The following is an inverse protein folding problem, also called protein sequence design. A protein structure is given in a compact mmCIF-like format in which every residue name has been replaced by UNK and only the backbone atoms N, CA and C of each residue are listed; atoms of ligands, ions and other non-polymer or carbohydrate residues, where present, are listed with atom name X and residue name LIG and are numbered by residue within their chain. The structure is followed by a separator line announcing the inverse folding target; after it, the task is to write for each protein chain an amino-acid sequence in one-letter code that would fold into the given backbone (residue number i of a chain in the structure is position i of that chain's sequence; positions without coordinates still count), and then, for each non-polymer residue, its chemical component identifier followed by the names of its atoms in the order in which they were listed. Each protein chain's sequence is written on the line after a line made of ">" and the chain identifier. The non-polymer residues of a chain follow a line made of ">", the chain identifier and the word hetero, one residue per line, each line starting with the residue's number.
data_IF_105236436324
#
_entry.id   IF_105236436324
#
_cell.length_a   1.000
_cell.length_b   1.000
_cell.length_c   1.000
_cell.angle_alpha   90.00
_cell.angle_beta   90.00
_cell.angle_gamma   90.00
#
_symmetry.space_group_name_H-M   'P 1'
#
loop_
_entity.id
_entity.type
_entity.pdbx_description
1 polymer ?
#
# COMPACT_ATOMS: atom_id res chain seq x y z
N UNK A 1 -18.42 -7.19 4.41
CA UNK A 1 -16.78 -6.85 5.18
C UNK A 1 -15.96 -7.22 3.77
N UNK A 2 -15.29 -6.64 3.55
CA UNK A 2 -14.47 -7.13 2.24
C UNK A 2 -13.59 -8.46 1.70
N UNK A 3 -13.49 -9.08 2.84
CA UNK A 3 -12.34 -10.37 3.36
C UNK A 3 -13.21 -11.78 3.73
N UNK A 4 -12.85 -12.98 3.12
CA UNK A 4 -13.89 -14.20 2.72
C UNK A 4 -13.25 -14.30 4.51
N UNK A 5 -14.48 -15.47 4.99
CA UNK A 5 -14.79 -15.85 6.46
C UNK A 5 -13.35 -16.81 6.22
N UNK A 6 -12.38 -17.78 5.59
CA UNK A 6 -11.70 -18.45 5.68
C UNK A 6 -10.64 -17.55 6.25
N UNK A 7 -10.30 -16.11 5.25
CA UNK A 7 -9.09 -15.31 5.82
C UNK A 7 -9.49 -14.65 6.74
N UNK A 8 -10.31 -13.95 7.01
CA UNK A 8 -10.49 -13.38 8.85
C UNK A 8 -10.48 -14.48 10.12
N UNK A 9 -10.55 -15.90 9.91
CA UNK A 9 -10.55 -17.32 10.62
C UNK A 9 -8.58 -17.17 10.83
N UNK A 10 -7.89 -16.63 10.21
CA UNK A 10 -6.37 -17.04 9.84
C UNK A 10 -5.84 -15.52 10.73
N UNK A 11 -6.83 -14.46 10.59
CA UNK A 11 -5.84 -13.23 11.01
C UNK A 11 -5.90 -12.93 12.42
N UNK A 12 -4.71 -12.89 12.99
CA UNK A 12 -4.10 -13.61 14.42
C UNK A 12 -3.77 -12.13 15.11
N UNK A 13 -3.23 -10.70 14.52
CA UNK A 13 -2.93 -9.83 15.02
C UNK A 13 -3.75 -8.50 14.57
N UNK A 14 -4.18 -8.33 15.29
CA UNK A 14 -4.58 -6.78 15.40
C UNK A 14 -3.91 -5.72 15.82
N UNK A 15 -3.67 -4.64 15.04
CA UNK A 15 -3.18 -3.35 15.92
C UNK A 15 -3.59 -2.90 16.71
N UNK A 16 -3.17 -2.71 17.91
CA UNK A 16 -3.97 -2.18 19.10
C UNK A 16 -4.45 -0.69 18.75
N UNK A 17 -4.07 -0.24 18.50
CA UNK A 17 -4.08 1.34 17.57
C UNK A 17 -5.08 1.53 16.64
N UNK A 18 -5.14 0.75 15.73
CA UNK A 18 -6.20 0.56 14.66
C UNK A 18 -6.70 -0.81 14.78
N UNK A 19 -7.69 -1.03 15.32
CA UNK A 19 -8.32 -2.38 15.14
C UNK A 19 -9.29 -2.76 14.16
N UNK A 20 -9.66 -1.88 13.18
CA UNK A 20 -9.59 -1.97 11.59
C UNK A 20 -8.71 -2.28 10.66
N UNK A 21 -7.27 -2.42 10.75
CA UNK A 21 -6.10 -2.47 9.89
C UNK A 21 -5.80 -4.40 10.38
N UNK A 22 -6.31 -5.17 9.80
CA UNK A 22 -5.98 -7.11 9.92
C UNK A 22 -4.75 -6.89 9.10
N UNK A 23 -3.57 -8.03 9.64
CA UNK A 23 -2.10 -8.12 9.26
C UNK A 23 -2.69 -9.86 8.25
N UNK A 24 -3.22 -9.61 7.01
CA UNK A 24 -3.68 -10.63 5.91
C UNK A 24 -2.67 -11.24 5.46
N UNK A 25 -2.39 -12.40 6.05
CA UNK A 25 -0.97 -13.03 4.80
C UNK A 25 -1.59 -12.99 3.44
N UNK A 26 -0.59 -13.02 2.71
CA UNK A 26 -1.27 -13.46 1.81
C UNK A 26 -2.13 -12.29 0.70
N UNK A 27 -2.07 -10.93 1.64
CA UNK A 27 -2.65 -10.04 0.72
C UNK A 27 -1.38 -9.16 0.46
N UNK A 28 -1.57 -8.68 -1.08
CA UNK A 28 -0.92 -7.98 -2.19
C UNK A 28 -1.40 -7.28 -3.40
N UNK A 29 -0.86 -6.47 -3.97
CA UNK A 29 -1.36 -5.58 -5.13
C UNK A 29 -2.33 -6.26 -6.16
N UNK A 30 -1.87 -7.95 -6.35
CA UNK A 30 -3.08 -8.59 -7.23
C UNK A 30 -4.27 -9.17 -6.12
N UNK A 31 -3.81 -9.48 -5.10
CA UNK A 31 -4.70 -9.68 -4.21
C UNK A 31 -5.08 -9.34 -3.19
N UNK A 32 -6.06 -7.76 -3.67
CA UNK A 32 -5.77 -6.76 -2.21
C UNK A 32 -6.63 -7.13 -1.11
N UNK A 33 -7.45 -8.09 -1.02
CA UNK A 33 -8.19 -8.65 0.08
C UNK A 33 -7.74 -10.10 0.92
N UNK A 34 -6.58 -10.45 0.20
CA UNK A 34 -6.18 -11.54 0.45
C UNK A 34 -6.30 -12.56 -0.42
N UNK A 35 -5.74 -13.99 -0.01
CA UNK A 35 -5.27 -15.29 -1.21
C UNK A 35 -6.40 -14.93 -1.89
N UNK A 36 -7.83 -15.66 -1.80
CA UNK A 36 -8.97 -15.47 -1.97
C UNK A 36 -9.91 -14.20 -2.99
N UNK A 37 -9.22 -13.29 -3.41
CA UNK A 37 -9.60 -11.75 -4.34
C UNK A 37 -8.49 -11.72 -5.25
N UNK A 38 -9.04 -11.33 -6.18
CA UNK A 38 -8.45 -10.64 -7.11
C UNK A 38 -8.49 -9.60 -8.06
N UNK A 39 -8.04 -8.61 -8.66
CA UNK A 39 -7.82 -7.43 -9.59
C UNK A 39 -8.62 -7.69 -10.74
N UNK A 40 -8.89 -8.68 -11.48
CA UNK A 40 -9.85 -8.52 -12.52
C UNK A 40 -10.36 -8.29 -13.17
N UNK A 41 -11.60 -7.46 -11.92
CA UNK A 41 -12.77 -6.63 -12.13
C UNK A 41 -12.17 -5.08 -11.84
N UNK A 42 -11.47 -5.22 -11.37
CA UNK A 42 -10.90 -3.37 -11.18
C UNK A 42 -9.51 -3.31 -11.78
N UNK A 43 -9.12 -3.36 -12.66
CA UNK A 43 -7.56 -3.42 -13.81
C UNK A 43 -7.71 -1.43 -13.82
N UNK A 44 -8.78 -0.53 -13.74
CA UNK A 44 -8.32 0.69 -13.43
C UNK A 44 -8.25 1.55 -12.39
N UNK A 45 -8.51 0.72 -11.04
CA UNK A 45 -8.59 1.15 -9.77
C UNK A 45 -6.90 1.65 -9.85
N UNK A 46 -5.99 2.32 -8.94
CA UNK A 46 -5.17 2.46 -8.27
C UNK A 46 -4.66 1.29 -7.28
N UNK A 47 -3.52 0.80 -7.79
CA UNK A 47 -2.69 -0.22 -7.07
C UNK A 47 -2.63 -0.24 -6.17
N UNK A 48 -2.62 -1.07 -4.46
CA UNK A 48 -2.71 -0.78 -3.57
C UNK A 48 -1.65 -2.13 -2.70
N UNK A 49 -1.39 -2.08 -1.96
CA UNK A 49 0.01 -2.80 -0.91
C UNK A 49 1.37 -2.47 -1.84
N UNK A 50 1.31 -1.22 -1.87
CA UNK A 50 3.13 -1.10 -2.71
C UNK A 50 3.09 -0.32 -1.93
N UNK A 51 5.07 -0.75 -1.62
CA UNK A 51 5.56 0.28 -0.36
C UNK A 51 6.36 1.06 -1.02
N UNK A 52 6.82 2.38 -0.47
CA UNK A 52 7.64 2.94 -1.15
C UNK A 52 8.80 3.04 -1.91
N UNK A 53 9.43 1.83 -1.93
CA UNK A 53 10.69 1.29 -2.79
C UNK A 53 9.96 0.66 -3.99
N UNK A 54 8.79 0.18 -3.98
CA UNK A 54 8.20 -0.92 -5.27
C UNK A 54 7.71 0.54 -6.17
N UNK A 55 6.75 1.62 -5.49
CA UNK A 55 6.71 2.81 -6.15
C UNK A 55 7.85 4.00 -6.88
N UNK A 56 9.18 3.92 -5.85
CA UNK A 56 10.05 4.33 -6.52
C UNK A 56 10.60 3.67 -8.04
N UNK A 57 10.54 2.25 -7.86
CA UNK A 57 11.57 1.51 -8.77
C UNK A 57 10.34 1.24 -10.29
N UNK A 58 8.86 1.46 -10.04
CA UNK A 58 7.70 1.77 -11.19
C UNK A 58 8.54 3.09 -11.61
N UNK A 59 8.80 4.14 -10.91
CA UNK A 59 8.94 5.49 -11.31
C UNK A 59 10.12 5.58 -12.59
N UNK A 60 11.47 4.92 -11.98
CA UNK A 60 12.27 4.89 -12.49
C UNK A 60 12.06 4.14 -13.48
N UNK A 61 11.26 2.83 -13.67
CA UNK A 61 11.31 2.08 -14.77
C UNK A 61 10.77 2.58 -15.62
N UNK A 62 9.36 3.32 -15.67
CA UNK A 62 8.38 4.31 -16.13
C UNK A 62 9.37 5.07 -16.53
N UNK A 63 10.32 5.82 -16.77
CA UNK A 63 10.76 6.72 -17.20
C UNK A 63 9.90 7.93 -16.38
N UNK A 64 9.52 7.76 -15.21
CA UNK A 64 9.38 8.85 -14.82
C UNK A 64 9.60 9.56 -13.59
N UNK A 65 9.79 10.68 -13.00
CA UNK A 65 10.56 10.96 -11.81
C UNK A 65 9.30 10.98 -10.52
N UNK A 66 9.73 10.09 -9.62
CA UNK A 66 8.68 10.25 -8.17
C UNK A 66 8.92 11.84 -8.02
N UNK A 67 8.56 12.64 -7.54
CA UNK A 67 8.68 13.28 -7.16
C UNK A 67 8.65 13.51 -5.09
N UNK A 68 9.46 13.20 -4.32
CA UNK A 68 9.13 13.46 -3.16
C UNK A 68 9.24 15.30 -2.80
N UNK A 69 8.07 15.63 -2.21
CA UNK A 69 7.97 16.97 -1.62
C UNK A 69 9.59 17.35 -0.99
N UNK A 70 10.16 17.89 -1.45
CA UNK A 70 11.59 18.75 -1.04
C UNK A 70 10.69 19.40 0.63
N UNK A 71 11.01 19.02 1.85
CA UNK A 71 10.82 19.82 2.85
C UNK A 71 11.13 20.80 2.45
N UNK A 72 10.35 22.47 2.51
CA UNK A 72 11.07 23.73 2.46
C UNK A 72 11.70 23.73 4.21
N UNK A 73 12.58 23.55 3.95
CA UNK A 73 13.73 24.10 5.36
C UNK A 73 14.83 24.73 4.65
N UNK A 74 14.43 25.59 3.63
CA UNK A 74 15.27 27.04 3.35
C UNK A 74 14.85 27.97 4.44
N UNK A 75 15.18 28.42 5.33
CA UNK A 75 15.61 29.05 6.64
C UNK A 75 17.11 29.35 6.02
N UNK A 76 17.14 30.29 4.66
CA UNK A 76 18.70 31.75 5.35
C UNK A 76 18.59 32.34 6.48
N UNK A 77 19.23 31.55 7.30
CA UNK A 77 19.64 32.77 8.21
C UNK A 77 20.98 33.87 7.76
N UNK A 78 20.45 34.85 7.32
CA UNK A 78 21.49 36.43 6.72
C UNK A 78 20.99 37.21 7.30
N UNK A 79 21.35 37.67 8.65
CA UNK A 79 21.80 39.11 9.39
C UNK A 79 22.26 38.48 10.86
#
# INVERSE_FOLDING_TARGET
>A
MFISQKTKKNVTEIVQQTPWWWKVKGATWKNPEGPDSSINNRMEHPVIHVSWYDAQSYAKWSGKRFQLKQNGNSHQEED
#
